data_IF_430066140538
#
_entry.id   IF_430066140538
#
_cell.length_a   1.000
_cell.length_b   1.000
_cell.length_c   1.000
_cell.angle_alpha   90.00
_cell.angle_beta   90.00
_cell.angle_gamma   90.00
#
_symmetry.space_group_name_H-M   'P 1'
#
loop_
_entity.id
_entity.type
_entity.pdbx_description
1 polymer ?
#
# COMPACT_ATOMS: atom_id res chain seq x y z
N UNK A 1 50.42 -36.29 35.26
CA UNK A 1 49.74 -35.35 34.96
C UNK A 1 48.87 -35.46 34.13
N UNK A 2 47.57 -34.87 34.35
CA UNK A 2 45.96 -34.56 34.07
C UNK A 2 45.68 -33.31 33.67
N UNK A 3 44.70 -33.24 32.47
CA UNK A 3 44.13 -32.06 31.03
C UNK A 3 43.20 -32.22 31.14
N UNK A 4 41.96 -31.86 30.71
CA UNK A 4 40.86 -31.68 29.70
C UNK A 4 41.38 -30.82 28.32
N UNK A 5 41.08 -31.09 27.72
CA UNK A 5 41.36 -30.33 26.23
C UNK A 5 40.06 -29.71 26.66
N UNK A 6 40.68 -28.11 25.80
CA UNK A 6 39.02 -27.17 25.44
C UNK A 6 38.43 -27.72 24.45
N UNK A 7 36.58 -27.46 24.56
CA UNK A 7 35.83 -28.03 24.05
C UNK A 7 34.78 -26.63 23.13
N UNK A 8 33.90 -26.96 22.15
CA UNK A 8 33.26 -26.21 21.76
C UNK A 8 32.37 -25.45 22.65
N UNK A 9 31.81 -24.39 22.36
CA UNK A 9 30.77 -23.49 23.60
C UNK A 9 29.41 -24.41 23.08
N UNK A 10 28.64 -24.72 23.57
CA UNK A 10 27.03 -25.45 23.22
C UNK A 10 26.39 -24.40 23.02
N UNK A 11 25.43 -24.65 22.06
CA UNK A 11 24.61 -24.26 21.61
C UNK A 11 23.27 -24.65 21.37
N UNK A 12 22.46 -23.45 20.29
CA UNK A 12 20.99 -24.45 20.43
C UNK A 12 20.90 -25.40 19.34
N UNK A 13 22.15 -25.95 19.11
CA UNK A 13 21.92 -27.82 18.03
C UNK A 13 22.68 -28.44 19.13
N UNK A 14 23.87 -27.80 19.53
CA UNK A 14 24.58 -28.79 20.24
C UNK A 14 24.44 -28.68 21.41
N UNK A 15 23.58 -29.09 22.59
CA UNK A 15 23.71 -28.84 23.96
C UNK A 15 24.35 -30.09 24.86
N UNK A 16 25.22 -30.80 24.98
CA UNK A 16 26.11 -31.47 25.08
C UNK A 16 27.32 -31.65 24.54
N UNK A 17 28.42 -32.10 24.74
CA UNK A 17 29.70 -32.49 24.60
C UNK A 17 30.13 -33.32 25.45
N UNK A 18 31.32 -34.28 25.20
CA UNK A 18 31.93 -34.59 25.74
C UNK A 18 33.38 -34.47 26.19
N UNK A 19 33.85 -34.81 27.24
CA UNK A 19 34.99 -34.32 27.68
C UNK A 19 35.92 -35.65 27.83
N UNK A 20 37.22 -35.09 27.42
CA UNK A 20 38.13 -36.55 27.97
C UNK A 20 39.53 -36.17 28.58
N UNK A 21 39.45 -36.57 29.80
CA UNK A 21 41.09 -36.65 30.53
C UNK A 21 42.18 -37.30 30.00
N UNK A 22 43.01 -36.82 29.18
CA UNK A 22 43.98 -37.11 29.11
C UNK A 22 45.43 -37.57 30.52
N UNK A 23 45.49 -38.25 30.77
CA UNK A 23 46.54 -38.38 31.77
C UNK A 23 47.99 -39.30 31.06
N UNK A 24 48.83 -38.68 31.53
CA UNK A 24 50.25 -39.30 31.77
C UNK A 24 51.05 -39.75 33.04
N UNK A 25 52.27 -40.44 32.92
CA UNK A 25 52.68 -40.98 33.90
C UNK A 25 52.37 -42.01 34.82
N UNK A 26 50.81 -42.66 34.67
CA UNK A 26 50.41 -43.84 35.26
C UNK A 26 49.47 -44.41 34.68
N UNK A 27 49.29 -45.95 34.66
CA UNK A 27 48.52 -46.79 33.74
C UNK A 27 47.55 -47.52 34.65
N UNK A 28 48.00 -47.73 35.68
CA UNK A 28 46.32 -48.28 36.44
C UNK A 28 45.67 -46.72 37.43
N UNK A 29 44.73 -46.53 36.93
CA UNK A 29 44.20 -44.99 36.91
C UNK A 29 42.41 -45.59 37.33
N UNK A 30 41.82 -44.48 38.41
CA UNK A 30 40.95 -44.56 38.69
C UNK A 30 40.22 -43.04 38.46
N UNK A 31 38.67 -42.91 38.31
CA UNK A 31 38.64 -41.67 37.33
C UNK A 31 37.33 -41.14 38.65
N UNK A 32 37.38 -40.05 38.86
CA UNK A 32 36.49 -39.23 39.89
C UNK A 32 35.69 -37.92 39.38
N UNK A 33 34.75 -37.70 38.16
CA UNK A 33 34.10 -36.69 37.82
C UNK A 33 33.55 -35.69 38.73
N UNK A 34 33.61 -34.56 39.09
CA UNK A 34 32.47 -33.89 39.67
C UNK A 34 30.82 -33.91 40.26
N UNK A 35 31.02 -34.13 39.09
CA UNK A 35 29.21 -34.54 38.87
C UNK A 35 28.55 -35.37 39.05
N UNK A 36 29.95 -36.59 39.37
CA UNK A 36 29.38 -37.79 39.64
C UNK A 36 28.97 -38.92 37.97
N UNK A 37 29.20 -38.30 37.21
CA UNK A 37 28.41 -38.48 35.66
C UNK A 37 29.28 -39.68 35.26
N UNK A 38 30.39 -39.84 35.82
CA UNK A 38 31.74 -40.88 35.31
C UNK A 38 32.69 -41.41 35.92
N UNK A 39 33.25 -42.66 35.87
CA UNK A 39 34.39 -43.14 36.68
C UNK A 39 35.33 -43.51 35.38
N UNK A 40 35.15 -43.18 34.19
CA UNK A 40 36.12 -43.79 32.83
C UNK A 40 36.75 -41.77 32.58
N UNK A 41 37.64 -42.33 31.80
CA UNK A 41 38.43 -41.27 31.17
C UNK A 41 37.46 -40.20 29.91
N UNK A 42 35.94 -40.66 29.97
CA UNK A 42 35.13 -39.75 29.46
C UNK A 42 33.74 -39.25 29.98
N UNK A 43 33.66 -38.39 29.96
CA UNK A 43 32.34 -37.88 30.74
C UNK A 43 31.50 -36.63 29.41
N UNK A 44 30.13 -37.26 29.59
CA UNK A 44 29.23 -36.40 28.14
C UNK A 44 28.50 -35.17 29.25
N UNK A 45 28.51 -34.39 29.33
CA UNK A 45 28.04 -32.94 30.06
C UNK A 45 27.49 -32.30 29.20
N UNK A 46 26.87 -31.13 30.01
CA UNK A 46 25.75 -30.00 29.41
C UNK A 46 27.08 -29.02 30.02
N UNK A 47 26.49 -27.94 30.08
CA UNK A 47 27.30 -26.81 30.23
C UNK A 47 27.42 -26.54 31.65
N UNK A 48 28.90 -26.09 32.45
CA UNK A 48 28.83 -26.21 33.44
C UNK A 48 30.77 -26.22 34.02
N UNK A 49 31.21 -26.22 35.32
CA UNK A 49 32.34 -26.37 35.57
C UNK A 49 32.71 -27.71 35.83
N UNK A 50 33.37 -28.82 35.41
CA UNK A 50 33.65 -29.94 36.24
C UNK A 50 35.31 -30.06 35.99
N UNK A 51 35.82 -30.76 37.00
CA UNK A 51 36.92 -30.86 37.80
C UNK A 51 36.93 -32.70 37.49
N UNK A 52 38.19 -32.79 36.97
CA UNK A 52 38.43 -34.66 37.02
C UNK A 52 39.19 -35.14 38.06
N UNK A 53 39.31 -35.71 38.83
CA UNK A 53 40.31 -36.28 39.65
C UNK A 53 40.67 -37.43 39.51
N UNK A 54 41.94 -38.23 39.35
CA UNK A 54 42.57 -39.34 38.75
C UNK A 54 43.31 -39.42 39.64
N UNK A 55 43.34 -40.79 40.33
CA UNK A 55 44.09 -41.55 41.60
C UNK A 55 44.72 -42.78 40.38
N UNK A 56 45.85 -42.75 40.94
CA UNK A 56 46.60 -43.53 40.26
C UNK A 56 46.98 -45.06 41.78
N UNK A 57 46.21 -45.89 41.24
CA UNK A 57 46.06 -47.02 42.15
C UNK A 57 46.68 -47.98 42.87
N UNK A 58 47.91 -47.64 42.39
CA UNK A 58 49.30 -48.37 42.67
C UNK A 58 49.91 -47.58 44.42
N UNK A 59 50.13 -46.54 44.04
CA UNK A 59 50.41 -45.46 44.90
C UNK A 59 49.82 -44.13 45.40
N UNK A 60 48.28 -44.43 45.13
CA UNK A 60 47.66 -43.70 45.44
C UNK A 60 47.66 -41.89 45.59
N UNK A 61 48.01 -41.00 44.69
CA UNK A 61 48.87 -40.46 44.29
C UNK A 61 47.52 -39.98 43.46
N UNK A 62 46.74 -38.73 43.57
CA UNK A 62 45.68 -37.96 43.17
C UNK A 62 46.23 -36.58 42.02
N UNK A 63 45.95 -36.73 41.17
CA UNK A 63 45.57 -34.83 40.35
C UNK A 63 44.30 -34.46 39.77
N UNK A 64 44.31 -33.45 39.69
CA UNK A 64 43.03 -33.46 39.21
C UNK A 64 43.71 -32.47 37.94
N UNK A 65 42.41 -31.77 36.99
CA UNK A 65 42.00 -30.69 36.15
C UNK A 65 40.39 -30.08 36.00
N UNK A 66 40.67 -29.00 35.60
CA UNK A 66 39.28 -28.41 36.07
C UNK A 66 38.93 -27.74 34.23
N UNK A 67 37.87 -27.77 34.04
CA UNK A 67 37.29 -27.22 32.17
C UNK A 67 35.96 -26.44 32.87
N UNK A 68 35.98 -25.12 32.67
CA UNK A 68 34.59 -24.35 32.60
C UNK A 68 34.04 -24.77 30.23
N UNK A 69 32.85 -25.51 30.62
CA UNK A 69 31.97 -25.91 29.59
C UNK A 69 31.10 -24.52 29.54
N UNK A 70 30.89 -24.00 28.26
CA UNK A 70 29.95 -22.38 28.29
C UNK A 70 29.10 -22.99 27.51
N UNK A 71 28.13 -22.06 27.30
CA UNK A 71 26.95 -22.24 26.75
C UNK A 71 26.60 -20.95 26.18
N UNK A 72 25.94 -20.59 24.93
CA UNK A 72 25.16 -19.64 24.43
C UNK A 72 24.14 -19.83 23.84
N UNK A 73 23.09 -20.22 24.19
CA UNK A 73 21.95 -20.13 23.45
C UNK A 73 20.63 -18.74 23.06
N UNK A 74 21.28 -17.74 23.24
CA UNK A 74 20.61 -16.47 23.11
C UNK A 74 20.39 -16.84 21.91
N UNK A 75 18.50 -16.25 22.08
CA UNK A 75 17.92 -16.70 20.41
C UNK A 75 17.91 -15.04 20.35
N UNK A 76 18.47 -15.01 18.99
CA UNK A 76 18.06 -13.95 18.38
C UNK A 76 16.93 -12.62 18.45
N UNK A 77 16.87 -11.32 18.58
CA UNK A 77 15.66 -10.20 18.67
C UNK A 77 15.62 -9.83 17.19
N UNK A 78 14.74 -9.92 17.24
CA UNK A 78 14.18 -9.00 15.52
C UNK A 78 13.49 -8.11 15.52
N UNK A 79 13.88 -6.97 14.38
CA UNK A 79 13.01 -6.07 14.03
C UNK A 79 12.89 -5.76 12.57
N UNK A 80 11.59 -5.74 12.50
CA UNK A 80 11.13 -5.26 11.27
C UNK A 80 10.40 -4.03 10.95
N UNK A 81 10.81 -3.36 9.41
CA UNK A 81 10.44 -2.55 8.91
C UNK A 81 8.96 -1.70 9.02
N UNK A 82 8.41 -1.39 9.13
CA UNK A 82 6.75 -1.10 8.95
C UNK A 82 6.60 -1.28 7.34
N UNK A 83 6.12 -1.88 6.42
CA UNK A 83 6.11 -1.79 5.21
C UNK A 83 4.79 -0.33 4.82
N UNK A 84 5.08 0.29 3.54
CA UNK A 84 4.07 0.93 2.79
C UNK A 84 2.75 0.05 2.32
N UNK A 85 1.75 0.82 2.28
CA UNK A 85 0.56 0.18 2.22
C UNK A 85 0.59 -0.38 0.38
N UNK A 86 -0.05 -1.70 -0.25
CA UNK A 86 -0.14 -1.54 -1.55
C UNK A 86 -1.34 -1.10 -1.61
N UNK A 87 -1.04 0.21 -3.47
CA UNK A 87 -2.09 0.96 -3.95
C UNK A 87 -1.97 1.00 -5.34
N UNK A 88 -2.96 1.82 -5.83
CA UNK A 88 -3.21 1.94 -7.11
C UNK A 88 -1.24 2.61 -7.92
N UNK A 89 -0.84 3.17 -6.94
CA UNK A 89 0.82 3.72 -7.66
C UNK A 89 1.19 2.33 -6.75
N UNK A 90 2.23 2.41 -5.91
CA UNK A 90 2.40 1.52 -5.11
C UNK A 90 2.42 -0.61 -5.15
N UNK A 91 2.67 -1.07 -6.49
CA UNK A 91 1.85 -2.09 -6.73
C UNK A 91 3.34 -3.46 -6.12
N UNK A 92 4.38 -2.85 -5.45
CA UNK A 92 5.48 -3.31 -4.44
C UNK A 92 6.22 -2.79 -3.77
N UNK A 93 6.18 -3.34 -2.71
CA UNK A 93 6.61 -2.97 -1.04
C UNK A 93 7.85 -3.68 -0.73
N UNK A 94 8.86 -2.56 0.02
CA UNK A 94 9.94 -3.27 0.35
C UNK A 94 9.77 -3.42 1.95
N UNK A 95 10.27 -4.83 2.17
CA UNK A 95 9.95 -4.79 3.94
C UNK A 95 11.60 -5.27 4.51
N UNK A 96 12.21 -4.83 5.38
CA UNK A 96 13.50 -4.85 5.96
C UNK A 96 13.31 -5.63 7.51
N UNK A 97 14.50 -6.68 7.16
CA UNK A 97 14.48 -7.14 9.14
C UNK A 97 15.76 -6.59 9.51
N UNK A 98 16.06 -6.67 10.58
CA UNK A 98 17.51 -6.74 11.28
C UNK A 98 17.43 -7.35 12.86
N UNK A 99 18.39 -8.11 12.82
CA UNK A 99 18.85 -8.89 14.08
C UNK A 99 19.94 -8.49 15.02
N UNK A 100 19.40 -8.85 16.32
CA UNK A 100 20.50 -8.44 17.13
C UNK A 100 20.58 -9.75 18.17
N UNK A 101 21.88 -9.57 19.36
CA UNK A 101 22.16 -10.86 19.90
C UNK A 101 22.23 -10.01 21.59
N UNK A 102 22.57 -10.28 22.01
CA UNK A 102 23.03 -9.96 23.96
C UNK A 102 24.44 -10.28 23.79
N UNK A 103 25.21 -10.98 22.99
CA UNK A 103 26.13 -11.70 22.77
C UNK A 103 27.22 -10.69 21.38
N UNK A 104 27.98 -10.35 21.61
CA UNK A 104 28.46 -9.43 20.44
C UNK A 104 29.37 -10.27 19.49
N UNK A 105 29.40 -9.91 18.21
CA UNK A 105 30.32 -10.94 16.75
C UNK A 105 29.00 -11.78 16.45
N UNK A 106 28.06 -11.78 17.16
CA UNK A 106 27.00 -12.66 15.67
C UNK A 106 26.79 -11.97 14.57
N UNK A 107 26.45 -12.87 13.72
CA UNK A 107 26.25 -12.57 12.54
C UNK A 107 24.87 -13.40 11.95
N UNK A 108 23.75 -13.01 11.12
CA UNK A 108 22.19 -13.29 10.95
C UNK A 108 22.14 -14.13 9.49
N UNK A 109 21.71 -15.33 9.44
CA UNK A 109 20.45 -15.63 8.15
C UNK A 109 18.98 -15.43 7.92
N UNK A 110 18.45 -14.87 7.08
CA UNK A 110 17.62 -14.18 6.94
C UNK A 110 16.34 -15.13 5.94
N UNK A 111 15.54 -15.87 6.48
CA UNK A 111 14.24 -16.77 5.45
C UNK A 111 13.47 -16.48 5.50
N UNK A 112 12.51 -16.13 4.69
CA UNK A 112 11.09 -15.10 4.70
C UNK A 112 10.68 -16.11 4.15
N UNK A 113 9.25 -16.22 4.63
CA UNK A 113 8.14 -17.10 3.53
C UNK A 113 7.89 -16.12 2.55
N UNK A 114 7.73 -17.62 1.24
CA UNK A 114 7.85 -17.65 -0.20
C UNK A 114 9.12 -17.75 -0.88
N UNK A 115 9.96 -18.49 -0.37
CA UNK A 115 11.55 -18.68 -0.14
C UNK A 115 12.16 -17.41 -0.56
N UNK A 116 11.92 -16.55 -0.14
CA UNK A 116 12.83 -15.71 -0.06
C UNK A 116 13.53 -15.36 1.15
N UNK A 117 14.83 -15.04 0.89
CA UNK A 117 16.27 -14.49 1.37
C UNK A 117 17.14 -13.30 1.94
N UNK A 118 17.43 -12.88 2.69
CA UNK A 118 18.21 -12.05 3.22
C UNK A 118 17.61 -10.44 4.01
N UNK A 119 18.20 -9.56 3.98
CA UNK A 119 17.60 -8.39 5.13
C UNK A 119 17.10 -7.59 4.44
N UNK A 120 16.59 -7.95 3.07
CA UNK A 120 15.48 -6.64 2.27
C UNK A 120 15.13 -7.75 1.28
N UNK A 121 13.43 -7.95 1.43
CA UNK A 121 12.77 -8.47 0.43
C UNK A 121 11.50 -7.81 -0.40
N UNK A 122 10.92 -7.76 -1.19
CA UNK A 122 9.87 -7.48 -1.67
C UNK A 122 8.65 -8.08 -1.95
N UNK A 123 7.59 -7.47 -1.47
CA UNK A 123 6.29 -8.52 -1.82
C UNK A 123 5.38 -7.50 -2.60
N UNK A 124 4.55 -7.58 -3.11
CA UNK A 124 3.91 -7.54 -4.02
C UNK A 124 2.03 -8.03 -3.84
N UNK A 125 1.75 -8.93 -2.81
CA UNK A 125 0.57 -9.14 -1.86
C UNK A 125 0.18 -8.81 -0.66
N UNK A 126 -1.18 -8.54 -0.10
CA UNK A 126 -1.35 -8.12 0.86
C UNK A 126 -1.86 -9.58 1.26
N UNK A 127 -0.54 -9.81 2.20
CA UNK A 127 -0.53 -11.14 3.02
C UNK A 127 -0.04 -10.54 4.69
N UNK A 128 0.05 -11.29 5.51
CA UNK A 128 1.43 -11.95 7.06
C UNK A 128 2.51 -12.77 6.05
N UNK A 129 3.30 -12.40 6.27
CA UNK A 129 4.89 -12.77 6.10
C UNK A 129 5.41 -12.78 7.49
N UNK A 130 6.21 -14.05 7.03
CA UNK A 130 6.84 -14.55 8.62
C UNK A 130 8.55 -14.32 7.77
N UNK A 131 9.66 -13.73 9.03
CA UNK A 131 10.77 -14.24 8.90
C UNK A 131 11.34 -14.98 9.84
N UNK A 132 11.91 -15.65 9.22
CA UNK A 132 12.66 -16.40 10.76
C UNK A 132 13.75 -16.34 10.21
N UNK A 133 14.98 -16.17 11.29
CA UNK A 133 15.86 -15.26 11.57
C UNK A 133 16.61 -16.50 11.76
N UNK A 134 18.06 -16.89 11.75
CA UNK A 134 18.85 -17.39 12.20
C UNK A 134 20.56 -17.05 12.64
N UNK A 135 20.90 -17.60 13.83
CA UNK A 135 21.95 -16.56 14.16
C UNK A 135 22.98 -17.78 13.34
N UNK A 136 24.41 -17.32 13.37
CA UNK A 136 25.18 -18.06 12.42
C UNK A 136 26.60 -19.32 13.46
N UNK A 137 26.04 -18.17 14.52
CA UNK A 137 27.27 -18.40 15.69
C UNK A 137 26.79 -19.69 16.36
N UNK A 138 25.52 -19.18 17.45
CA UNK A 138 25.21 -20.27 17.89
C UNK A 138 23.95 -21.23 17.51
N UNK A 139 23.69 -20.89 16.35
CA UNK A 139 22.49 -21.48 15.64
C UNK A 139 21.14 -21.92 16.30
N UNK A 140 20.71 -20.94 17.24
CA UNK A 140 19.82 -20.26 17.65
C UNK A 140 18.88 -19.59 16.73
N UNK A 141 17.32 -19.84 16.24
CA UNK A 141 16.53 -19.28 15.74
C UNK A 141 15.31 -18.73 16.41
N UNK A 142 14.70 -17.29 15.87
CA UNK A 142 13.31 -16.57 16.33
C UNK A 142 12.95 -16.57 14.76
N UNK A 143 11.25 -16.17 15.14
CA UNK A 143 10.63 -15.73 14.16
C UNK A 143 9.39 -14.35 14.09
N UNK A 144 9.59 -13.49 13.18
CA UNK A 144 8.27 -12.60 13.37
C UNK A 144 7.62 -12.09 12.29
N UNK A 145 6.30 -11.83 12.70
CA UNK A 145 5.51 -11.84 11.07
C UNK A 145 5.29 -10.31 10.65
N UNK A 146 5.15 -9.51 9.76
CA UNK A 146 4.80 -8.83 9.11
C UNK A 146 3.38 -8.68 8.36
N UNK A 147 2.79 -7.65 8.54
CA UNK A 147 1.50 -7.99 7.45
C UNK A 147 1.54 -6.57 6.38
N UNK A 148 1.32 -6.66 5.33
CA UNK A 148 1.43 -5.89 4.30
C UNK A 148 -0.42 -6.13 3.74
N UNK A 149 -0.85 -4.55 4.18
CA UNK A 149 -2.34 -4.19 3.51
C UNK A 149 -2.34 -3.65 2.20
N UNK A 150 -3.21 -3.48 1.92
CA UNK A 150 -3.62 -3.25 0.07
C UNK A 150 -4.85 -2.38 0.60
N UNK A 151 -5.02 -1.10 -0.35
CA UNK A 151 -6.13 -0.25 -0.39
C UNK A 151 -5.74 0.31 -1.96
N UNK A 152 -6.94 -0.79 -2.88
CA UNK A 152 -7.10 -0.24 -4.60
C UNK A 152 -8.56 0.24 -4.94
N UNK A 153 -9.08 0.73 -3.91
CA UNK A 153 -10.89 0.92 -4.11
C UNK A 153 -10.91 2.69 -4.83
N UNK A 154 -11.33 2.42 -6.33
CA UNK A 154 -11.89 3.34 -6.42
C UNK A 154 -12.54 4.32 -5.86
N UNK A 155 -12.61 5.81 -5.68
CA UNK A 155 -13.44 6.43 -5.54
C UNK A 155 -14.87 5.98 -6.38
N UNK A 156 -16.14 6.58 -6.35
CA UNK A 156 -17.44 6.48 -7.12
C UNK A 156 -17.94 7.91 -7.30
N UNK A 157 -17.73 8.27 -8.56
CA UNK A 157 -18.04 9.28 -9.54
C UNK A 157 -18.95 9.45 -10.49
N UNK A 158 -19.87 10.23 -10.27
CA UNK A 158 -21.29 10.62 -11.04
C UNK A 158 -21.30 11.74 -11.29
N UNK A 159 -21.39 12.23 -12.83
CA UNK A 159 -22.12 13.67 -13.41
C UNK A 159 -23.33 13.47 -13.66
N UNK A 160 -24.36 14.63 -12.52
CA UNK A 160 -25.53 14.34 -13.30
C UNK A 160 -26.32 15.23 -14.52
N UNK A 161 -26.96 14.76 -14.89
CA UNK A 161 -27.27 14.79 -16.16
C UNK A 161 -27.96 16.25 -16.11
N UNK A 162 -27.29 17.51 -17.16
CA UNK A 162 -27.64 19.02 -17.79
C UNK A 162 -28.62 18.87 -18.48
N UNK A 163 -29.74 20.00 -18.62
CA UNK A 163 -30.90 20.57 -19.67
C UNK A 163 -29.82 21.12 -20.53
N UNK A 164 -30.13 21.39 -21.85
CA UNK A 164 -28.85 21.38 -23.07
C UNK A 164 -29.13 23.44 -22.76
N UNK A 165 -27.67 23.24 -23.28
CA UNK A 165 -26.85 24.75 -23.34
C UNK A 165 -28.19 25.14 -24.54
N UNK A 166 -28.79 26.53 -24.99
CA UNK A 166 -29.61 27.18 -25.75
C UNK A 166 -29.20 28.55 -25.06
N UNK A 167 -30.48 29.61 -26.01
CA UNK A 167 -29.78 31.29 -25.70
C UNK A 167 -30.35 31.62 -24.91
N UNK A 168 -31.34 31.44 -23.87
CA UNK A 168 -31.57 31.79 -22.80
C UNK A 168 -31.14 31.37 -21.71
N UNK A 169 -30.36 29.99 -21.62
CA UNK A 169 -28.69 29.36 -20.65
C UNK A 169 -28.09 28.95 -21.76
N UNK A 170 -26.77 30.34 -21.93
CA UNK A 170 -25.61 30.13 -22.48
C UNK A 170 -24.85 29.21 -21.80
N UNK A 171 -24.77 28.95 -20.79
CA UNK A 171 -23.95 27.93 -20.35
C UNK A 171 -24.62 26.55 -18.97
N UNK A 172 -24.25 26.03 -18.16
CA UNK A 172 -24.45 25.07 -17.61
C UNK A 172 -23.36 24.87 -16.79
N UNK A 173 -23.25 24.38 -16.02
CA UNK A 173 -22.70 23.95 -13.99
C UNK A 173 -22.41 22.26 -14.42
N UNK A 174 -21.44 21.55 -14.87
CA UNK A 174 -21.25 20.59 -14.53
C UNK A 174 -20.82 20.26 -12.91
N UNK A 175 -21.29 19.22 -12.11
CA UNK A 175 -20.98 18.75 -10.92
C UNK A 175 -20.44 17.56 -10.92
N UNK A 176 -19.18 17.42 -10.60
CA UNK A 176 -18.78 15.67 -10.32
C UNK A 176 -19.16 15.37 -9.04
N UNK A 177 -20.27 14.68 -8.73
CA UNK A 177 -20.33 13.90 -7.14
C UNK A 177 -19.61 12.76 -6.77
N UNK A 178 -19.21 12.75 -6.24
CA UNK A 178 -18.14 12.31 -5.42
C UNK A 178 -18.53 11.36 -4.21
N UNK A 179 -18.09 9.80 -3.87
CA UNK A 179 -18.49 8.72 -3.13
C UNK A 179 -16.87 8.56 -2.89
N UNK A 180 -15.99 8.78 -1.74
CA UNK A 180 -15.04 8.41 -1.69
C UNK A 180 -14.77 7.21 -0.63
N UNK A 181 -14.13 6.33 -0.64
CA UNK A 181 -13.67 5.70 0.37
C UNK A 181 -13.20 5.72 1.41
N UNK A 182 -13.77 5.12 2.95
CA UNK A 182 -12.75 5.58 3.93
C UNK A 182 -12.78 7.18 4.16
N UNK A 183 -13.98 8.08 3.89
CA UNK A 183 -13.95 9.78 3.35
C UNK A 183 -12.17 10.38 3.45
N UNK A 184 -11.68 9.62 2.28
CA UNK A 184 -10.58 10.61 1.70
C UNK A 184 -10.69 11.58 0.82
N UNK A 185 -9.66 12.22 1.03
CA UNK A 185 -9.80 14.03 0.10
C UNK A 185 -9.40 13.21 -1.36
N UNK A 186 -10.07 13.62 -2.57
CA UNK A 186 -9.84 13.42 -3.60
C UNK A 186 -9.40 14.86 -4.68
N UNK A 187 -8.66 14.32 -5.66
CA UNK A 187 -8.71 15.52 -6.55
C UNK A 187 -9.21 15.35 -7.86
N UNK A 188 -9.70 16.40 -8.70
CA UNK A 188 -10.61 16.20 -10.00
C UNK A 188 -9.61 16.97 -10.90
N UNK A 189 -9.84 16.08 -12.14
CA UNK A 189 -9.69 16.84 -13.78
C UNK A 189 -10.46 16.31 -14.47
N UNK A 190 -10.62 17.67 -15.26
CA UNK A 190 -11.87 17.46 -15.88
C UNK A 190 -11.06 17.47 -17.61
N UNK A 191 -11.77 17.27 -18.23
CA UNK A 191 -10.95 16.49 -19.58
C UNK A 191 -10.69 18.35 -20.43
N UNK A 192 -10.88 19.15 -19.89
CA UNK A 192 -10.31 20.49 -20.21
C UNK A 192 -9.04 20.74 -18.84
N UNK A 193 -8.79 21.98 -18.51
CA UNK A 193 -7.88 22.15 -17.13
C UNK A 193 -8.16 22.41 -15.84
N UNK A 194 -9.36 22.46 -15.74
CA UNK A 194 -10.49 22.42 -14.55
C UNK A 194 -9.99 21.15 -13.31
N UNK A 195 -9.85 21.93 -12.32
CA UNK A 195 -9.47 21.28 -10.98
C UNK A 195 -10.11 21.15 -10.31
N UNK A 196 -11.50 21.30 -9.95
CA UNK A 196 -12.60 21.67 -9.12
C UNK A 196 -14.00 20.78 -9.87
N UNK A 197 -14.61 20.55 -8.43
CA UNK A 197 -15.46 20.01 -8.21
C UNK A 197 -16.83 20.14 -9.31
N UNK A 198 -16.80 21.27 -9.62
CA UNK A 198 -17.65 22.14 -10.45
C UNK A 198 -16.54 22.33 -11.68
N UNK A 199 -17.52 22.03 -12.79
CA UNK A 199 -17.42 23.45 -14.55
C UNK A 199 -18.11 23.83 -15.08
N UNK A 200 -17.43 24.69 -15.41
CA UNK A 200 -18.90 25.68 -16.51
C UNK A 200 -18.43 25.76 -17.85
N UNK A 201 -19.52 25.05 -18.38
CA UNK A 201 -19.14 24.34 -20.03
C UNK A 201 -20.75 26.07 -20.83
N UNK A 202 -20.06 26.31 -21.50
CA UNK A 202 -20.76 27.13 -22.68
C UNK A 202 -20.94 26.60 -24.00
N UNK A 203 -20.28 25.18 -24.46
CA UNK A 203 -20.70 24.05 -25.77
C UNK A 203 -20.98 23.26 -24.96
N UNK A 204 -21.79 22.88 -26.08
CA UNK A 204 -22.04 21.29 -26.52
C UNK A 204 -21.56 20.24 -26.72
N UNK A 205 -20.94 19.18 -26.16
CA UNK A 205 -20.07 18.06 -26.09
C UNK A 205 -20.27 16.58 -25.04
N UNK A 206 -18.82 16.03 -25.31
CA UNK A 206 -18.84 15.27 -24.68
C UNK A 206 -17.84 15.74 -23.20
N UNK A 207 -18.41 15.84 -21.81
CA UNK A 207 -17.30 15.82 -20.94
C UNK A 207 -17.14 14.96 -19.85
N UNK A 208 -15.49 14.51 -19.43
CA UNK A 208 -15.34 13.97 -18.83
C UNK A 208 -14.75 14.51 -17.09
N UNK A 209 -14.85 13.64 -16.84
CA UNK A 209 -13.90 14.11 -15.26
C UNK A 209 -13.07 12.90 -14.37
N UNK A 210 -11.86 12.88 -14.41
CA UNK A 210 -11.10 12.24 -14.01
C UNK A 210 -10.92 12.57 -12.36
N UNK A 211 -11.45 11.84 -11.42
CA UNK A 211 -11.29 11.77 -9.88
C UNK A 211 -10.36 10.83 -9.70
N UNK A 212 -9.34 11.33 -8.81
CA UNK A 212 -8.06 10.58 -7.89
C UNK A 212 -8.36 10.28 -6.61
N UNK A 213 -7.92 9.40 -6.00
CA UNK A 213 -8.07 9.19 -4.57
C UNK A 213 -6.52 9.76 -3.99
N UNK A 214 -6.53 10.78 -3.54
CA UNK A 214 -5.72 11.53 -2.57
C UNK A 214 -4.49 10.71 -1.51
N UNK A 215 -5.04 9.65 -1.09
CA UNK A 215 -4.47 8.23 -0.01
C UNK A 215 -3.87 7.87 -0.81
N UNK A 216 -4.77 6.81 -1.85
CA UNK A 216 -4.48 5.52 -1.85
C UNK A 216 -4.58 5.72 -3.98
N UNK A 217 -4.43 6.53 -4.30
CA UNK A 217 -4.40 7.16 -5.70
C UNK A 217 -4.82 6.48 -6.77
N UNK A 218 -5.59 5.57 -6.57
CA UNK A 218 -6.81 5.06 -7.14
C UNK A 218 -7.57 6.16 -8.10
N UNK A 219 -7.81 6.31 -9.54
CA UNK A 219 -8.84 6.71 -9.73
C UNK A 219 -9.91 6.34 -11.22
N UNK A 220 -11.23 7.07 -11.10
CA UNK A 220 -12.28 6.43 -11.77
C UNK A 220 -12.51 7.93 -12.43
N UNK A 221 -13.29 7.20 -13.21
CA UNK A 221 -13.84 8.44 -14.23
C UNK A 221 -15.66 8.37 -15.04
N UNK A 222 -15.76 10.00 -14.72
CA UNK A 222 -17.39 10.05 -14.89
C UNK A 222 -17.10 10.89 -16.09
N UNK A 223 -18.25 10.32 -17.10
CA UNK A 223 -18.52 11.37 -18.74
C UNK A 223 -19.98 11.51 -18.91
N UNK A 224 -20.09 12.77 -19.31
CA UNK A 224 -21.34 13.47 -19.73
C UNK A 224 -21.57 14.06 -20.97
N UNK A 225 -23.07 14.37 -22.06
CA UNK A 225 -22.98 14.33 -22.98
C UNK A 225 -24.37 15.99 -22.77
N UNK A 226 -23.49 17.17 -22.61
CA UNK A 226 -24.10 18.17 -22.64
C UNK A 226 -24.67 18.29 -24.15
N UNK A 227 -26.08 18.36 -24.31
CA UNK A 227 -26.89 18.83 -25.27
C UNK A 227 -26.51 20.18 -26.05
N UNK A 228 -26.51 20.28 -27.09
CA UNK A 228 -26.84 22.35 -27.43
C UNK A 228 -28.14 22.13 -28.69
N UNK A 229 -28.70 23.20 -28.44
CA UNK A 229 -29.50 23.94 -29.24
C UNK A 229 -29.06 25.06 -29.72
N UNK A 230 -28.79 25.29 -31.21
CA UNK A 230 -28.51 26.70 -31.59
C UNK A 230 -29.28 26.47 -32.50
N UNK A 231 -30.78 26.00 -32.84
CA UNK A 231 -31.41 26.43 -33.81
C UNK A 231 -32.61 28.19 -33.53
N UNK A 232 -31.64 28.74 -34.71
CA UNK A 232 -32.77 29.82 -34.67
C UNK A 232 -33.76 30.04 -35.47
N UNK A 233 -34.70 30.44 -35.08
CA UNK A 233 -35.97 31.20 -35.94
C UNK A 233 -36.00 31.89 -37.17
N UNK A 234 -36.19 30.97 -37.91
CA UNK A 234 -36.25 31.80 -39.68
C UNK A 234 -37.97 32.67 -39.68
N UNK A 235 -37.44 34.26 -39.78
CA UNK A 235 -38.64 35.12 -39.68
C UNK A 235 -38.61 35.82 -41.16
N UNK A 236 -39.77 36.04 -41.57
CA UNK A 236 -40.08 36.57 -42.81
C UNK A 236 -41.37 37.22 -42.66
N UNK A 237 -41.69 38.22 -42.87
CA UNK A 237 -42.74 38.92 -43.31
C UNK A 237 -43.29 39.37 -44.75
N UNK A 238 -44.14 38.68 -45.25
CA UNK A 238 -44.54 38.76 -46.88
C UNK A 238 -44.71 40.59 -47.19
N UNK A 239 -44.40 40.84 -48.42
CA UNK A 239 -44.60 42.45 -48.95
C UNK A 239 -46.20 42.50 -48.99
N UNK A 240 -46.16 43.30 -48.75
CA UNK A 240 -47.62 44.15 -48.45
C UNK A 240 -48.15 44.68 -49.75
N UNK A 241 -49.23 45.49 -49.79
CA UNK A 241 -49.48 46.16 -50.87
C UNK A 241 -49.27 47.63 -50.21
N UNK A 242 -48.76 48.38 -51.41
CA UNK A 242 -48.63 50.43 -51.03
C UNK A 242 -49.95 50.54 -50.45
N UNK A 243 -49.88 51.22 -49.39
CA UNK A 243 -50.93 52.20 -48.55
C UNK A 243 -50.87 53.88 -49.85
N UNK A 244 -52.75 53.61 -49.94
CA UNK A 244 -52.69 55.34 -51.11
C UNK A 244 -53.81 55.49 -50.10
N UNK A 245 -54.57 56.79 -50.85
CA UNK A 245 -55.64 57.48 -50.45
C UNK A 245 -57.19 56.45 -49.80
N UNK A 246 -57.41 55.38 -50.31
CA UNK A 246 -57.92 54.05 -50.37
C UNK A 246 -57.87 53.56 -49.50
N UNK A 247 -56.82 52.78 -49.46
CA UNK A 247 -56.42 51.92 -48.73
C UNK A 247 -55.17 52.34 -47.25
N UNK A 248 -55.61 52.87 -46.34
CA UNK A 248 -54.73 53.62 -45.35
C UNK A 248 -54.24 53.07 -44.36
N UNK A 249 -54.76 51.71 -44.19
CA UNK A 249 -54.33 50.62 -43.50
C UNK A 249 -53.81 49.41 -44.33
N UNK A 250 -52.92 48.30 -43.25
CA UNK A 250 -52.52 47.51 -43.99
C UNK A 250 -52.25 46.61 -42.64
N UNK A 251 -52.48 44.84 -42.18
CA UNK A 251 -51.73 44.12 -41.57
C UNK A 251 -50.72 43.52 -42.21
N UNK A 252 -49.25 43.67 -41.23
CA UNK A 252 -48.32 42.99 -41.51
C UNK A 252 -48.68 41.67 -40.68
N UNK A 253 -48.52 40.15 -41.99
CA UNK A 253 -48.25 39.65 -40.64
C UNK A 253 -47.22 38.65 -41.28
N UNK A 254 -45.98 38.17 -39.49
CA UNK A 254 -44.71 37.71 -39.38
C UNK A 254 -44.91 35.78 -39.62
N UNK A 255 -44.42 35.29 -40.69
CA UNK A 255 -44.18 34.27 -40.82
C UNK A 255 -42.49 33.34 -39.87
N UNK A 256 -43.12 32.87 -38.96
CA UNK A 256 -42.00 32.04 -38.39
C UNK A 256 -41.72 31.05 -38.22
N UNK A 257 -40.35 29.97 -38.96
CA UNK A 257 -39.71 28.65 -39.35
C UNK A 257 -39.31 28.39 -37.82
N UNK A 258 -39.13 26.79 -37.37
CA UNK A 258 -37.99 26.52 -36.81
C UNK A 258 -37.88 26.95 -35.17
N UNK A 259 -39.12 27.11 -34.43
CA UNK A 259 -39.35 27.96 -33.20
C UNK A 259 -40.78 27.29 -32.50
N UNK A 260 -40.72 26.49 -31.80
CA UNK A 260 -42.12 26.05 -31.13
C UNK A 260 -43.01 26.94 -30.46
N UNK A 261 -42.32 27.77 -29.29
CA UNK A 261 -42.77 28.76 -28.77
C UNK A 261 -42.22 30.06 -28.96
N UNK A 262 -42.83 31.20 -29.47
CA UNK A 262 -42.58 32.60 -29.98
C UNK A 262 -43.33 33.69 -29.13
N UNK A 263 -42.46 34.72 -28.82
CA UNK A 263 -42.81 35.90 -28.52
C UNK A 263 -42.45 37.00 -29.55
N UNK A 264 -43.42 37.41 -30.35
CA UNK A 264 -43.08 38.74 -30.85
C UNK A 264 -43.06 40.00 -30.15
N UNK A 265 -42.37 41.14 -30.44
CA UNK A 265 -42.42 42.25 -30.41
C UNK A 265 -42.14 43.38 -31.99
N UNK A 266 -43.12 43.88 -32.11
CA UNK A 266 -42.78 44.87 -33.00
C UNK A 266 -42.54 46.49 -32.59
N UNK A 267 -41.22 46.78 -33.77
CA UNK A 267 -41.19 48.26 -33.60
C UNK A 267 -41.54 49.29 -33.16
N UNK A 268 -43.12 49.18 -33.71
CA UNK A 268 -44.05 50.21 -34.35
C UNK A 268 -45.14 49.57 -33.26
N UNK A 269 -46.32 49.76 -32.52
CA UNK A 269 -47.11 49.49 -32.34
C UNK A 269 -47.43 48.36 -30.54
N UNK A 270 -48.00 48.48 -30.20
CA UNK A 270 -47.70 47.59 -28.56
C UNK A 270 -48.51 45.98 -29.13
N UNK A 271 -48.31 45.48 -30.31
CA UNK A 271 -48.73 43.97 -30.92
C UNK A 271 -48.08 43.23 -30.39
N UNK A 272 -48.80 42.42 -29.57
CA UNK A 272 -47.62 40.96 -29.34
C UNK A 272 -48.23 39.68 -29.66
N UNK A 273 -48.57 39.74 -31.26
CA UNK A 273 -48.82 38.77 -31.97
C UNK A 273 -47.86 38.46 -33.37
N UNK A 274 -48.56 37.75 -33.78
CA UNK A 274 -47.91 37.41 -35.39
C UNK A 274 -48.42 38.44 -36.25
N UNK A 275 -49.32 39.25 -36.11
CA UNK A 275 -50.09 40.23 -36.74
C UNK A 275 -49.78 41.50 -36.24
N UNK A 276 -49.62 42.32 -37.30
CA UNK A 276 -49.40 44.00 -36.62
C UNK A 276 -50.17 45.29 -37.57
N UNK A 277 -50.99 46.00 -37.38
CA UNK A 277 -51.84 47.04 -37.81
C UNK A 277 -50.91 47.99 -38.08
N UNK A 278 -50.26 48.61 -39.22
CA UNK A 278 -49.57 49.55 -39.51
C UNK A 278 -50.52 50.55 -40.95
N UNK A 279 -50.73 51.84 -40.56
CA UNK A 279 -50.78 52.86 -40.75
C UNK A 279 -50.09 53.68 -41.56
#
# INVERSE_FOLDING_TARGET
TVTIPAVETLNCQVTKTTLTANVSGATDIAYAWSDGGSTTSTNNVADGTFVVTVTNNENKCTASAELVVSKDVASPTITISTPEELNCAVSVVTVSASATSTVAGHTYSYNWTGSKSGQTVEYNSPETYTVTVTDNVNHCTASEDVTISQDTNNPDVEIPEVSQIDCENPSRVLTATVTAYNSHTVSYKWSQTETFSTFTVSVGGPYSVTVTDDVNKCSAVASVLVAQSSDLPTVTIPAVSDLNCQTTQTVLVVNVEGAAKIKYEWNKGSSTTSTSNVT
#
